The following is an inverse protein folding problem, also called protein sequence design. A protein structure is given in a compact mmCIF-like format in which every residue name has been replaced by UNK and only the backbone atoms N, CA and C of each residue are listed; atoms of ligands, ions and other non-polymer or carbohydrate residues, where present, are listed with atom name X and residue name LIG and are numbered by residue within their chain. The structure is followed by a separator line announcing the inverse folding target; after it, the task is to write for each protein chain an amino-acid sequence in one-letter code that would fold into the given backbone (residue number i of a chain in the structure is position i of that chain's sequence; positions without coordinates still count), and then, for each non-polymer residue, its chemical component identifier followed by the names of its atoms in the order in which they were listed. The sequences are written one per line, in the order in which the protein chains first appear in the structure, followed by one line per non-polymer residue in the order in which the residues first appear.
data_IF_380893082182
#
_entry.id   IF_380893082182
#
_cell.length_a   1.000
_cell.length_b   1.000
_cell.length_c   1.000
_cell.angle_alpha   90.00
_cell.angle_beta   90.00
_cell.angle_gamma   90.00
#
_symmetry.space_group_name_H-M   'P 1'
#
loop_
_entity.id
_entity.type
_entity.pdbx_description
1 polymer ?
#
# COMPACT_ATOMS: atom_id res chain seq x y z
N UNK A 1 -24.89 14.27 -5.64
CA UNK A 1 -26.67 13.90 -4.93
C UNK A 1 -27.87 13.45 -6.12
N UNK A 2 -27.93 14.40 -7.56
CA UNK A 2 -28.69 13.87 -8.49
C UNK A 2 -28.64 12.50 -9.31
N UNK A 3 -26.88 12.37 -9.46
CA UNK A 3 -25.99 11.39 -10.25
C UNK A 3 -26.61 9.90 -9.31
N UNK A 4 -26.11 9.99 -7.98
CA UNK A 4 -26.59 8.45 -7.38
C UNK A 4 -27.77 8.02 -6.66
N UNK A 5 -28.82 9.40 -6.77
CA UNK A 5 -30.23 9.20 -6.67
C UNK A 5 -30.78 8.43 -8.37
N UNK A 6 -29.85 8.76 -9.39
CA UNK A 6 -30.43 8.17 -10.16
C UNK A 6 -30.03 7.14 -11.08
N UNK A 7 -28.60 6.14 -10.43
CA UNK A 7 -28.19 5.26 -10.22
C UNK A 7 -28.92 4.31 -9.81
N UNK A 8 -28.93 5.16 -7.95
CA UNK A 8 -29.91 4.15 -7.03
C UNK A 8 -31.45 3.54 -7.85
N UNK A 9 -32.07 4.27 -8.66
CA UNK A 9 -33.36 3.80 -9.43
C UNK A 9 -33.36 2.66 -10.28
N UNK A 10 -31.64 2.61 -11.05
CA UNK A 10 -31.60 1.05 -11.69
C UNK A 10 -30.40 0.18 -11.24
N UNK A 11 -29.66 0.07 -10.01
CA UNK A 11 -29.03 -0.49 -9.36
C UNK A 11 -29.92 -1.85 -8.88
N UNK A 12 -28.69 -2.98 -9.82
CA UNK A 12 -28.87 -4.13 -9.18
C UNK A 12 -28.38 -4.47 -8.04
N UNK A 13 -28.09 -3.78 -7.34
CA UNK A 13 -27.46 -3.97 -5.86
C UNK A 13 -27.72 -2.60 -5.34
N UNK A 14 -29.14 -2.07 -4.84
CA UNK A 14 -29.30 -1.07 -4.15
C UNK A 14 -29.11 -0.74 -3.03
N UNK A 15 -28.44 -2.00 -2.10
CA UNK A 15 -28.08 -1.59 -0.75
C UNK A 15 -26.59 -1.56 -0.50
N UNK A 16 -25.77 -1.72 -1.90
CA UNK A 16 -24.57 -1.24 -2.17
C UNK A 16 -24.51 0.34 -2.01
N UNK A 17 -24.98 0.88 -2.89
CA UNK A 17 -25.36 1.97 -3.78
C UNK A 17 -25.95 2.88 -2.82
N UNK A 18 -26.44 2.43 -1.48
CA UNK A 18 -27.13 3.60 -0.34
C UNK A 18 -26.15 2.99 0.51
N UNK A 19 -25.18 2.24 0.93
CA UNK A 19 -23.53 2.40 1.11
C UNK A 19 -22.57 3.38 0.93
N UNK A 20 -22.52 3.18 -0.36
CA UNK A 20 -22.02 4.91 -0.94
C UNK A 20 -22.47 5.68 -0.77
N UNK A 21 -23.63 6.26 -1.00
CA UNK A 21 -24.55 7.80 -0.61
C UNK A 21 -24.32 7.53 0.75
N UNK A 22 -24.14 7.14 1.47
CA UNK A 22 -24.00 7.26 2.80
C UNK A 22 -22.70 7.44 3.32
N UNK A 23 -21.88 6.88 3.05
CA UNK A 23 -20.13 7.78 2.99
C UNK A 23 -19.93 9.02 2.32
N UNK A 24 -20.70 9.47 1.43
CA UNK A 24 -20.58 10.85 0.94
C UNK A 24 -21.33 12.13 1.90
N UNK A 25 -22.41 11.19 1.81
CA UNK A 25 -23.45 12.29 2.59
C UNK A 25 -23.42 12.66 4.40
N UNK A 26 -22.77 11.49 5.25
CA UNK A 26 -22.17 11.67 6.22
C UNK A 26 -20.92 12.07 6.20
N UNK A 27 -19.88 12.07 5.14
CA UNK A 27 -18.64 12.42 5.26
C UNK A 27 -18.40 11.50 5.75
N UNK A 28 -18.17 9.78 5.77
CA UNK A 28 -16.94 8.61 6.11
C UNK A 28 -15.78 8.71 5.37
N UNK A 29 -15.40 9.24 4.46
CA UNK A 29 -14.54 9.02 3.45
C UNK A 29 -12.93 8.77 4.57
N UNK A 30 -12.72 9.33 5.33
CA UNK A 30 -11.74 9.23 6.18
C UNK A 30 -12.10 7.95 7.22
N UNK A 31 -13.23 7.34 7.89
CA UNK A 31 -13.27 6.62 8.27
C UNK A 31 -13.20 5.19 7.84
N UNK A 32 -13.79 5.35 6.43
CA UNK A 32 -13.37 4.31 5.32
C UNK A 32 -11.79 4.04 4.90
N UNK A 33 -11.41 4.97 4.52
CA UNK A 33 -10.19 5.17 4.76
C UNK A 33 -9.19 4.28 5.45
N UNK A 34 -9.46 4.63 6.84
CA UNK A 34 -8.58 4.03 8.28
C UNK A 34 -8.78 2.96 8.17
N UNK A 35 -10.32 2.24 8.02
CA UNK A 35 -10.57 1.06 8.13
C UNK A 35 -9.64 0.32 6.95
N UNK A 36 -9.87 0.67 5.55
CA UNK A 36 -9.03 -0.03 5.15
C UNK A 36 -7.74 0.11 5.05
N UNK A 37 -6.85 1.00 5.02
CA UNK A 37 -5.46 1.16 5.80
C UNK A 37 -5.26 -0.10 6.66
N UNK A 38 -6.05 -0.20 7.42
CA UNK A 38 -5.88 -1.07 8.47
C UNK A 38 -5.86 -2.63 8.24
N UNK A 39 -6.59 -2.73 7.40
CA UNK A 39 -6.35 -3.94 6.78
C UNK A 39 -5.70 -4.50 6.39
N UNK A 40 -5.36 -3.02 5.36
CA UNK A 40 -4.43 -3.13 4.53
C UNK A 40 -2.37 -4.05 5.69
N UNK A 41 -2.72 -3.13 6.72
CA UNK A 41 -1.41 -3.32 7.20
C UNK A 41 -1.60 -4.57 8.10
N UNK A 42 -2.85 -5.07 8.59
CA UNK A 42 -2.45 -6.27 9.21
C UNK A 42 -2.38 -7.33 8.10
N UNK A 43 -2.91 -7.33 7.04
CA UNK A 43 -2.65 -8.38 5.40
C UNK A 43 -1.26 -8.51 5.35
N UNK A 44 -0.32 -7.52 5.94
CA UNK A 44 1.09 -7.09 5.75
C UNK A 44 1.60 -8.80 6.79
N UNK A 45 1.12 -9.16 7.87
CA UNK A 45 1.59 -10.02 8.91
C UNK A 45 0.40 -11.34 8.66
N UNK A 46 -1.11 -11.24 8.12
CA UNK A 46 -1.71 -12.36 8.15
C UNK A 46 -2.32 -12.38 6.66
N UNK A 47 -2.85 -13.66 6.48
CA UNK A 47 -2.97 -14.21 4.95
C UNK A 47 -4.68 -13.74 4.33
N UNK A 48 -5.23 -13.38 5.37
CA UNK A 48 -6.76 -12.88 5.75
C UNK A 48 -7.15 -11.81 6.55
N UNK A 49 -8.33 -11.00 6.49
CA UNK A 49 -8.41 -10.22 7.63
C UNK A 49 -9.91 -9.40 6.89
N UNK A 50 -10.53 -8.53 7.77
CA UNK A 50 -11.99 -8.15 6.97
C UNK A 50 -11.21 -6.37 7.21
N UNK A 51 -12.08 -6.00 6.39
CA UNK A 51 -12.79 -4.57 6.16
C UNK A 51 -13.79 -4.01 6.61
N UNK A 52 -13.97 -3.52 7.98
CA UNK A 52 -15.43 -3.69 8.83
C UNK A 52 -15.26 -2.09 9.05
N UNK A 53 -16.62 -1.15 8.81
CA UNK A 53 -17.12 -0.22 9.50
C UNK A 53 -18.62 -0.31 9.56
N UNK A 54 -19.28 -0.10 10.87
CA UNK A 54 -20.14 0.03 11.36
C UNK A 54 -21.00 0.62 10.90
N UNK A 55 -20.75 1.95 10.52
CA UNK A 55 -21.07 3.31 10.01
C UNK A 55 -22.26 3.18 8.83
N UNK A 56 -21.74 2.42 7.85
CA UNK A 56 -22.34 1.94 6.90
C UNK A 56 -22.64 0.38 6.44
N UNK A 57 -22.95 0.00 7.87
CA UNK A 57 -22.72 -1.75 8.01
C UNK A 57 -21.47 -2.98 6.87
N UNK A 58 -20.56 -1.72 6.75
CA UNK A 58 -19.54 -2.79 5.99
C UNK A 58 -18.86 -4.01 6.92
N UNK A 59 -18.59 -5.14 5.78
CA UNK A 59 -18.07 -6.15 6.44
C UNK A 59 -17.50 -6.88 5.33
N UNK A 60 -16.44 -7.21 4.89
CA UNK A 60 -15.73 -7.28 3.75
C UNK A 60 -14.59 -8.49 4.45
N UNK A 61 -15.10 -9.33 4.16
CA UNK A 61 -13.83 -10.77 3.59
C UNK A 61 -12.53 -9.82 2.69
N UNK A 62 -11.45 -10.35 3.11
CA UNK A 62 -10.12 -9.82 1.94
C UNK A 62 -9.27 -10.88 2.24
N UNK A 63 -8.71 -11.55 1.25
CA UNK A 63 -7.30 -12.18 1.81
C UNK A 63 -6.30 -12.05 0.40
N UNK A 64 -4.99 -12.47 1.43
CA UNK A 64 -3.76 -11.41 1.08
C UNK A 64 -3.92 -11.35 -1.11
N UNK A 65 -4.14 -12.70 -1.06
CA UNK A 65 -4.07 -13.06 -2.88
C UNK A 65 -4.93 -12.19 -3.16
N UNK A 66 -5.72 -11.98 -2.94
CA UNK A 66 -7.18 -10.56 -3.65
C UNK A 66 -6.22 -9.41 -3.87
N UNK A 67 -6.01 -8.75 -2.55
CA UNK A 67 -5.26 -7.68 -2.38
C UNK A 67 -3.91 -7.33 -3.59
N UNK A 68 -3.34 -8.27 -3.81
CA UNK A 68 -2.12 -8.59 -4.29
C UNK A 68 -2.04 -8.49 -5.84
N UNK A 69 -3.81 -9.07 -6.46
CA UNK A 69 -4.05 -9.16 -7.54
C UNK A 69 -4.77 -7.58 -7.76
N UNK A 70 -4.91 -6.85 -6.59
CA UNK A 70 -5.78 -5.79 -6.80
C UNK A 70 -4.68 -4.39 -7.18
N UNK A 71 -3.32 -4.71 -6.73
CA UNK A 71 -2.10 -3.87 -6.62
C UNK A 71 -1.14 -4.14 -7.93
N UNK A 72 -1.66 -5.44 -8.84
CA UNK A 72 -0.67 -5.93 -9.63
C UNK A 72 0.19 -4.99 -10.38
N UNK A 73 -0.72 -3.82 -10.68
CA UNK A 73 -0.40 -2.90 -11.65
C UNK A 73 0.59 -1.95 -10.86
N UNK A 74 0.51 -1.60 -9.75
CA UNK A 74 1.23 -0.34 -9.36
C UNK A 74 2.43 -1.71 -8.45
N UNK A 75 2.40 -2.88 -8.65
CA UNK A 75 3.85 -3.43 -8.55
C UNK A 75 4.64 -3.73 -9.93
N UNK A 76 4.11 -3.42 -11.09
CA UNK A 76 4.86 -3.68 -12.28
C UNK A 76 5.11 -1.99 -12.66
N UNK A 77 4.41 -1.30 -11.95
CA UNK A 77 4.94 0.18 -12.20
C UNK A 77 6.43 0.42 -11.32
N UNK A 78 5.99 -0.55 -10.02
CA UNK A 78 7.73 -0.15 -9.15
C UNK A 78 8.82 -0.92 -9.99
N UNK A 79 8.20 -1.96 -10.55
CA UNK A 79 9.34 -2.53 -11.48
C UNK A 79 10.27 -2.03 -12.57
N UNK A 80 9.07 -1.41 -12.93
CA UNK A 80 9.74 -0.52 -14.26
C UNK A 80 10.23 0.86 -13.94
N UNK A 81 10.57 1.72 -12.88
CA UNK A 81 11.24 2.63 -11.95
C UNK A 81 12.28 1.98 -11.44
N UNK A 82 12.50 0.84 -10.83
CA UNK A 82 13.81 0.30 -10.86
C UNK A 82 14.22 -0.39 -12.16
N UNK A 83 13.61 -0.76 -13.18
CA UNK A 83 14.74 -1.29 -14.46
C UNK A 83 14.66 0.44 -14.99
N UNK A 84 14.10 1.53 -14.99
CA UNK A 84 14.49 2.98 -15.50
C UNK A 84 16.06 3.13 -14.58
N UNK A 85 16.01 3.52 -13.60
CA UNK A 85 16.77 3.61 -12.41
C UNK A 85 18.20 3.13 -12.87
N UNK A 86 18.52 1.81 -13.01
CA UNK A 86 19.29 0.65 -12.95
C UNK A 86 19.95 1.17 -14.81
N UNK A 87 19.12 0.64 -15.39
CA UNK A 87 19.68 1.64 -16.77
C UNK A 87 20.13 2.89 -17.07
N UNK A 88 19.57 4.14 -16.09
CA UNK A 88 20.42 5.45 -15.77
C UNK A 88 21.28 5.34 -15.29
N UNK A 89 21.47 4.36 -14.00
CA UNK A 89 23.04 4.10 -13.66
C UNK A 89 24.45 3.47 -14.34
N UNK A 90 23.88 2.76 -15.15
CA UNK A 90 24.20 1.84 -15.53
C UNK A 90 25.36 0.69 -15.29
N UNK A 91 23.91 0.24 -14.31
CA UNK A 91 23.82 -0.89 -13.45
C UNK A 91 23.27 -1.99 -13.63
N UNK A 92 23.84 -3.24 -13.40
CA UNK A 92 23.19 -4.52 -13.24
C UNK A 92 22.56 -4.57 -11.74
N UNK A 93 21.05 -5.42 -11.63
CA UNK A 93 20.92 -5.41 -10.06
C UNK A 93 21.89 -6.27 -9.60
N UNK A 94 22.74 -7.38 -10.24
CA UNK A 94 23.56 -8.00 -9.67
C UNK A 94 24.34 -7.03 -8.59
N UNK A 95 24.73 -6.00 -9.27
CA UNK A 95 25.56 -4.54 -8.92
C UNK A 95 25.52 -4.73 -7.09
N UNK A 96 24.00 -4.19 -7.16
CA UNK A 96 23.41 -3.80 -5.88
C UNK A 96 23.85 -4.52 -5.01
N UNK A 97 24.40 -4.20 -3.80
CA UNK A 97 25.21 -4.97 -2.73
C UNK A 97 23.83 -4.98 -1.45
N UNK A 98 23.20 -3.53 -1.40
CA UNK A 98 22.37 -4.03 -0.25
C UNK A 98 21.16 -2.65 -0.86
N UNK A 99 20.02 -3.19 -0.54
CA UNK A 99 18.32 -2.72 -1.04
C UNK A 99 18.21 -2.13 0.78
N UNK A 100 17.96 -0.98 0.76
CA UNK A 100 16.76 -0.15 2.10
C UNK A 100 15.58 -0.23 1.61
N UNK A 101 14.63 -0.82 2.11
CA UNK A 101 13.11 -0.59 1.40
C UNK A 101 12.40 0.43 2.48
N UNK A 102 12.29 1.56 1.97
CA UNK A 102 12.25 2.76 3.36
C UNK A 102 10.87 2.40 2.82
N UNK A 103 9.78 3.35 4.13
CA UNK A 103 8.07 3.67 4.13
C UNK A 103 7.77 2.47 4.30
N UNK A 104 6.46 2.73 5.08
CA UNK A 104 5.92 1.50 5.51
C UNK A 104 4.85 0.58 4.26
N UNK A 105 4.85 0.89 3.18
CA UNK A 105 4.13 -0.23 1.93
C UNK A 105 5.63 -1.23 2.01
N UNK A 106 6.68 -0.83 1.77
CA UNK A 106 7.48 -1.46 1.60
C UNK A 106 7.80 -2.77 2.77
N UNK A 107 6.59 -2.63 3.72
CA UNK A 107 6.71 -3.78 4.93
C UNK A 107 5.11 -4.93 3.52
N UNK A 108 5.00 -4.35 2.49
CA UNK A 108 3.48 -5.35 2.00
C UNK A 108 4.44 -6.65 1.50
N UNK A 109 4.08 -7.77 1.99
CA UNK A 109 4.58 -9.36 1.08
C UNK A 109 5.07 -8.99 -0.30
N UNK A 110 3.47 -9.06 -0.93
CA UNK A 110 4.51 -8.68 -2.71
C UNK A 110 5.49 -8.11 -3.11
N UNK A 111 5.72 -6.46 -2.32
CA UNK A 111 6.64 -5.25 -2.62
C UNK A 111 8.05 -6.38 -2.11
N UNK A 112 8.48 -6.80 -0.91
CA UNK A 112 9.19 -7.79 -0.57
C UNK A 112 10.02 -8.69 -1.12
N UNK A 113 9.29 -9.24 -1.29
CA UNK A 113 9.32 -10.70 -2.76
C UNK A 113 9.89 -10.23 -4.15
N UNK A 114 9.09 -9.23 -4.38
CA UNK A 114 9.37 -8.73 -6.00
C UNK A 114 11.33 -8.44 -5.50
N UNK A 115 11.71 -7.45 -4.69
CA UNK A 115 12.48 -6.97 -4.48
C UNK A 115 13.51 -8.10 -3.71
N UNK A 116 13.27 -9.29 -3.42
CA UNK A 116 14.17 -9.87 -3.04
C UNK A 116 14.43 -11.28 -4.31
N UNK A 117 13.47 -11.08 -5.09
CA UNK A 117 13.93 -11.53 -6.77
C UNK A 117 14.65 -11.23 -7.48
N UNK A 118 14.61 -9.44 -7.10
CA UNK A 118 14.94 -9.16 -7.99
C UNK A 118 16.80 -9.00 -7.64
N UNK A 119 16.70 -8.74 -6.45
CA UNK A 119 18.22 -8.31 -5.90
C UNK A 119 18.73 -9.68 -5.01
N UNK A 120 17.87 -10.30 -4.44
CA UNK A 120 18.66 -11.00 -3.57
C UNK A 120 18.11 -11.04 -2.23
N UNK A 121 17.30 -11.70 -1.45
CA UNK A 121 16.46 -11.75 -0.24
C UNK A 121 17.81 -11.52 0.70
N UNK A 122 19.39 -11.91 0.85
CA UNK A 122 20.14 -11.69 1.61
C UNK A 122 20.47 -10.29 1.40
N UNK A 123 20.37 -9.10 0.56
CA UNK A 123 20.31 -8.33 0.28
C UNK A 123 19.40 -7.02 0.60
N UNK A 124 18.25 -7.85 1.36
CA UNK A 124 17.38 -6.88 1.62
C UNK A 124 17.62 -6.74 2.93
N UNK A 125 17.53 -4.60 3.44
CA UNK A 125 17.88 -4.31 5.30
C UNK A 125 16.16 -4.53 5.61
N UNK A 126 16.04 -5.50 6.45
CA UNK A 126 15.16 -4.50 7.35
C UNK A 126 15.36 -4.26 8.69
N UNK A 127 13.70 -3.62 9.74
CA UNK A 127 13.96 -3.51 10.94
C UNK A 127 14.08 -1.39 11.03
N UNK A 128 14.28 -0.88 10.41
CA UNK A 128 14.05 0.66 9.98
C UNK A 128 13.40 1.35 9.07
N UNK A 129 12.82 0.86 7.99
CA UNK A 129 11.85 0.81 7.17
C UNK A 129 11.32 2.42 7.29
N UNK A 130 10.58 2.53 8.82
CA UNK A 130 10.03 3.98 8.88
C UNK A 130 10.27 4.79 9.75
N UNK A 131 11.71 4.49 9.99
CA UNK A 131 12.92 5.20 10.84
C UNK A 131 14.15 6.00 10.07
N UNK A 132 14.23 5.20 9.37
CA UNK A 132 15.63 5.21 8.53
C UNK A 132 15.86 6.53 7.66
N UNK A 133 14.93 7.81 7.29
CA UNK A 133 14.97 8.24 6.68
C UNK A 133 15.37 9.91 7.60
N UNK A 134 14.28 9.68 8.97
CA UNK A 134 14.39 10.51 10.43
C UNK A 134 16.11 10.10 10.71
N UNK A 135 16.49 9.26 10.64
CA UNK A 135 17.95 8.74 11.01
C UNK A 135 18.92 9.81 10.50
N UNK A 136 18.45 9.54 8.77
CA UNK A 136 19.16 10.32 7.71
C UNK A 136 19.77 11.64 8.21
N UNK A 137 18.37 12.12 8.30
CA UNK A 137 18.11 13.78 8.38
C UNK A 137 18.95 14.11 9.51
N UNK A 138 18.62 13.63 11.03
CA UNK A 138 19.68 13.93 12.48
C UNK A 138 21.07 13.71 11.74
N UNK A 139 21.60 12.14 11.33
CA UNK A 139 23.07 12.69 11.15
C UNK A 139 23.70 13.57 10.40
N UNK A 140 22.73 14.16 9.08
CA UNK A 140 22.93 15.18 8.35
C UNK A 140 23.15 16.66 9.51
N UNK A 141 21.92 17.37 10.24
CA UNK A 141 21.81 18.14 11.14
C UNK A 141 23.44 17.68 11.91
N UNK A 142 23.08 16.89 12.08
CA UNK A 142 24.57 16.97 13.41
C UNK A 142 25.92 17.05 12.78
N UNK A 143 26.01 16.71 11.08
CA UNK A 143 27.16 17.38 10.81
C UNK A 143 27.73 18.53 10.29
N UNK A 144 26.18 19.56 10.45
CA UNK A 144 26.11 20.38 9.34
C UNK A 144 26.26 21.40 10.61
N UNK A 145 25.70 20.96 12.25
CA UNK A 145 25.18 22.26 12.94
C UNK A 145 25.55 21.62 14.07
N UNK A 146 26.61 20.63 14.29
CA UNK A 146 26.92 20.21 15.71
C UNK A 146 28.68 20.39 15.21
#
# INVERSE_FOLDING_TARGET
LRLLDRVMRGALEPARIGRLVRVVDDDLGLALHRAVEGAKVRLSARDADRVALDLIDLDLAVARPGFEAWIAGDLAAIDRVLDDVLARAGAAAADIDRVFATGGTSLVPAVRRRLAERFGADKLVGGEELTSVAWGLAARARAVFG
#
